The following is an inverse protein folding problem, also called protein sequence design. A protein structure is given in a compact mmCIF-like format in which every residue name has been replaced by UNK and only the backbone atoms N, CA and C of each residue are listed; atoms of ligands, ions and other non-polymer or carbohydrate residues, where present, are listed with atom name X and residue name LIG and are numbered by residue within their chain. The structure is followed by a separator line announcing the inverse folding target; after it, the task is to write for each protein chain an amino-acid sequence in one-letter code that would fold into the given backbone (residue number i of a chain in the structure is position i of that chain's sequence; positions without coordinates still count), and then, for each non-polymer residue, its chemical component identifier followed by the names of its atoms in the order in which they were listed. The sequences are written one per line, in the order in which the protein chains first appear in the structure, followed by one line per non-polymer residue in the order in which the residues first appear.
data_IF_066388708959
#
_entry.id   IF_066388708959
#
_cell.length_a   1.000
_cell.length_b   1.000
_cell.length_c   1.000
_cell.angle_alpha   90.00
_cell.angle_beta   90.00
_cell.angle_gamma   90.00
#
_symmetry.space_group_name_H-M   'P 1'
#
loop_
_entity.id
_entity.type
_entity.pdbx_description
1 polymer ?
#
# COMPACT_ATOMS: atom_id res chain seq x y z
N UNK A 1 -15.00 22.15 0.30
CA UNK A 1 -13.54 22.96 0.62
C UNK A 1 -12.53 21.82 1.06
N UNK A 2 -11.99 21.74 -0.09
CA UNK A 2 -10.55 20.60 -0.27
C UNK A 2 -9.90 21.03 1.19
N UNK A 3 -9.73 20.14 2.38
CA UNK A 3 -8.81 20.28 3.34
C UNK A 3 -7.20 20.33 2.90
N UNK A 4 -6.87 21.95 3.09
CA UNK A 4 -5.45 22.09 2.72
C UNK A 4 -4.91 21.59 3.77
N UNK A 5 -4.26 20.54 3.34
CA UNK A 5 -3.18 19.88 4.21
C UNK A 5 -1.81 20.54 4.01
N UNK A 6 -1.57 21.49 4.87
CA UNK A 6 -0.39 22.14 5.15
C UNK A 6 1.16 21.87 4.70
N UNK A 7 0.64 20.22 4.85
CA UNK A 7 2.17 19.61 4.95
C UNK A 7 2.20 19.06 3.42
N UNK A 8 1.12 18.99 2.83
CA UNK A 8 1.40 19.00 1.24
C UNK A 8 1.26 19.57 0.16
N UNK A 9 1.99 21.12 0.52
CA UNK A 9 1.70 21.89 -0.20
C UNK A 9 3.06 21.93 -1.44
N UNK A 10 2.10 22.27 -2.92
CA UNK A 10 3.79 22.18 -3.68
C UNK A 10 3.37 20.27 -4.53
N UNK A 11 2.91 19.90 -3.86
CA UNK A 11 2.98 18.00 -4.17
C UNK A 11 1.82 17.78 -5.30
N UNK A 12 2.87 16.68 -6.10
CA UNK A 12 1.48 16.31 -6.67
C UNK A 12 2.08 14.34 -7.00
N UNK A 13 0.69 13.51 -7.59
CA UNK A 13 1.28 12.17 -7.91
C UNK A 13 1.65 11.44 -8.19
N UNK A 14 2.77 12.16 -9.40
CA UNK A 14 3.93 11.96 -10.22
C UNK A 14 5.02 11.95 -9.51
N UNK A 15 5.40 12.72 -8.29
CA UNK A 15 6.37 13.17 -8.28
C UNK A 15 6.91 12.01 -7.03
N UNK A 16 8.68 12.05 -8.04
CA UNK A 16 9.70 10.81 -7.04
C UNK A 16 9.40 10.49 -5.26
N UNK A 17 9.70 9.76 -4.96
CA UNK A 17 9.21 9.88 -3.42
C UNK A 17 10.24 10.05 -2.69
N UNK A 18 11.16 10.66 -3.14
CA UNK A 18 12.20 11.20 -2.49
C UNK A 18 11.99 13.08 -2.24
N UNK A 19 12.04 13.38 -3.65
CA UNK A 19 11.11 14.58 -3.86
C UNK A 19 10.31 14.95 -2.77
N UNK A 20 9.05 14.24 -2.99
CA UNK A 20 8.09 14.41 -2.07
C UNK A 20 8.58 14.42 -0.43
N UNK A 21 8.99 13.24 -0.46
CA UNK A 21 9.29 13.49 1.17
C UNK A 21 10.06 14.53 1.58
N UNK A 22 11.11 15.03 0.61
CA UNK A 22 12.10 16.27 1.04
C UNK A 22 10.90 17.51 1.01
N UNK A 23 9.93 17.41 -0.06
CA UNK A 23 9.31 18.47 0.25
C UNK A 23 8.15 18.62 1.18
N UNK A 24 7.67 17.76 1.77
CA UNK A 24 7.35 17.38 2.81
C UNK A 24 7.52 17.70 4.16
N UNK A 25 8.81 17.46 4.38
CA UNK A 25 9.90 18.01 5.65
C UNK A 25 10.14 19.60 5.08
N UNK A 26 10.23 20.03 4.10
CA UNK A 26 10.56 21.57 4.05
C UNK A 26 9.21 22.05 4.60
N UNK A 27 8.15 21.89 4.12
CA UNK A 27 6.51 21.83 4.50
C UNK A 27 6.57 22.15 6.37
N UNK A 28 7.10 21.09 6.89
CA UNK A 28 7.19 21.13 8.08
C UNK A 28 7.89 21.67 8.36
N UNK A 29 8.83 22.31 8.39
CA UNK A 29 9.72 23.16 8.72
C UNK A 29 9.61 24.69 8.40
N UNK A 30 8.96 24.85 7.58
CA UNK A 30 8.51 26.08 7.24
C UNK A 30 7.16 26.43 8.25
N UNK A 31 6.44 25.43 8.70
CA UNK A 31 4.88 25.50 9.37
C UNK A 31 5.33 25.82 10.12
N UNK A 32 6.42 24.98 11.11
CA UNK A 32 7.25 25.30 12.69
C UNK A 32 7.77 26.56 12.50
N UNK A 33 8.76 27.06 11.88
CA UNK A 33 9.01 28.15 11.87
C UNK A 33 8.33 29.61 12.03
N UNK A 34 7.10 29.44 11.11
CA UNK A 34 6.27 30.44 11.00
C UNK A 34 5.39 30.52 12.01
N UNK A 35 5.04 29.44 13.17
CA UNK A 35 4.11 29.65 14.22
C UNK A 35 5.20 29.97 14.93
N UNK A 36 6.30 29.35 15.05
CA UNK A 36 7.16 30.14 16.63
C UNK A 36 7.67 31.65 16.03
N UNK A 37 8.00 32.27 14.84
CA UNK A 37 8.20 33.58 14.67
C UNK A 37 7.11 34.42 15.05
N UNK A 38 5.71 33.98 14.60
CA UNK A 38 4.30 34.61 14.39
C UNK A 38 4.36 34.38 16.33
N UNK A 39 4.39 34.09 17.35
CA UNK A 39 4.61 33.68 18.55
C UNK A 39 5.60 34.90 18.87
N UNK A 40 6.73 34.66 18.35
CA UNK A 40 7.67 35.90 19.17
C UNK A 40 7.20 37.17 18.74
N UNK A 41 6.90 37.46 17.21
CA UNK A 41 6.23 38.54 17.05
C UNK A 41 5.26 39.34 17.72
N UNK A 42 4.34 38.43 18.10
CA UNK A 42 2.98 38.71 19.03
C UNK A 42 3.57 39.01 20.40
N UNK A 43 4.51 38.06 21.15
CA UNK A 43 4.83 38.24 21.97
C UNK A 43 5.95 39.64 22.61
N UNK A 44 6.72 40.43 21.32
CA UNK A 44 7.55 40.95 21.65
C UNK A 44 6.50 42.68 20.82
N UNK A 45 5.12 42.23 20.52
CA UNK A 45 4.37 43.58 19.80
C UNK A 45 4.63 44.61 20.75
N UNK A 46 4.08 44.72 21.98
CA UNK A 46 4.48 46.18 23.09
C UNK A 46 5.67 46.31 22.92
N UNK A 47 6.85 45.78 22.06
CA UNK A 47 8.01 46.42 22.08
C UNK A 47 8.17 47.23 20.75
N UNK A 48 7.51 46.87 19.47
CA UNK A 48 7.50 47.03 17.98
C UNK A 48 6.48 48.83 18.12
N UNK A 49 5.57 48.55 18.74
CA UNK A 49 4.63 49.84 18.72
C UNK A 49 5.02 50.88 19.29
N UNK A 50 6.11 50.94 20.06
CA UNK A 50 7.04 52.24 20.22
C UNK A 50 8.10 52.92 19.23
N UNK A 51 7.18 53.39 18.39
CA UNK A 51 7.98 54.00 17.32
C UNK A 51 9.69 54.61 17.84
N UNK A 52 9.53 54.96 19.12
CA UNK A 52 10.98 55.81 19.32
C UNK A 52 12.26 54.60 19.11
N UNK A 53 12.20 53.60 19.02
CA UNK A 53 13.28 52.35 18.94
C UNK A 53 13.11 51.79 17.49
N UNK A 54 12.84 52.36 16.94
CA UNK A 54 12.88 51.57 15.35
C UNK A 54 14.47 51.14 14.80
N UNK A 55 15.13 50.41 15.26
CA UNK A 55 16.43 49.98 14.68
C UNK A 55 16.37 49.05 13.78
N UNK A 56 17.44 48.88 13.09
CA UNK A 56 17.07 47.54 11.70
C UNK A 56 17.35 46.22 12.30
N UNK A 57 17.62 46.36 13.80
CA UNK A 57 18.08 45.01 14.14
C UNK A 57 16.82 44.61 14.80
N UNK A 58 15.65 45.23 15.00
CA UNK A 58 14.40 44.69 15.06
C UNK A 58 13.77 44.55 14.10
N UNK A 59 13.91 44.91 13.07
CA UNK A 59 13.67 43.87 12.07
C UNK A 59 13.55 42.97 11.36
N UNK A 60 14.82 42.54 12.43
CA UNK A 60 15.48 40.99 12.00
C UNK A 60 14.02 39.89 11.72
N UNK A 61 13.36 39.64 13.16
CA UNK A 61 12.44 38.44 12.96
C UNK A 61 11.11 38.86 12.09
N UNK A 62 11.04 40.02 11.23
CA UNK A 62 9.99 40.60 10.80
C UNK A 62 10.43 39.73 8.85
N UNK A 63 11.51 39.87 8.90
CA UNK A 63 12.60 39.77 7.89
C UNK A 63 12.28 38.12 7.19
N UNK A 64 12.68 37.44 8.53
CA UNK A 64 12.55 36.13 8.81
C UNK A 64 11.20 35.05 8.60
N UNK A 65 10.44 35.91 9.08
CA UNK A 65 9.25 35.54 9.10
C UNK A 65 8.85 35.76 7.36
N UNK A 66 8.86 36.88 7.22
CA UNK A 66 8.80 37.10 5.78
C UNK A 66 9.54 36.05 4.57
N UNK A 67 10.70 35.79 5.20
CA UNK A 67 11.30 34.63 4.34
C UNK A 67 10.61 33.30 4.33
N UNK A 68 10.22 33.00 5.41
CA UNK A 68 9.23 31.43 5.80
C UNK A 68 8.23 31.83 4.58
N UNK A 69 7.25 32.94 4.88
CA UNK A 69 6.11 33.21 3.96
C UNK A 69 6.51 33.20 2.57
N UNK A 70 7.39 33.57 2.48
CA UNK A 70 8.15 33.63 0.46
C UNK A 70 8.26 32.30 0.32
N UNK A 71 9.24 31.02 1.31
CA UNK A 71 9.73 29.80 0.99
C UNK A 71 7.99 29.28 0.89
N UNK A 72 7.26 29.26 1.66
CA UNK A 72 5.80 28.89 1.43
C UNK A 72 5.39 28.81 0.20
N UNK A 73 5.16 30.59 -0.28
CA UNK A 73 4.33 30.40 -1.67
C UNK A 73 5.21 30.08 -3.12
N UNK A 74 6.55 30.14 -2.80
CA UNK A 74 7.55 29.48 -3.81
C UNK A 74 6.99 28.00 -4.29
N UNK A 75 7.29 27.35 -2.71
CA UNK A 75 7.03 26.14 -2.84
C UNK A 75 5.47 25.46 -3.35
N UNK A 76 4.54 26.59 -3.46
CA UNK A 76 2.97 26.18 -3.87
C UNK A 76 3.28 26.64 -5.20
N UNK A 77 3.87 27.07 -5.63
CA UNK A 77 4.25 27.49 -7.35
C UNK A 77 5.09 26.74 -8.11
N UNK A 78 5.56 25.23 -6.97
CA UNK A 78 6.26 24.15 -7.45
C UNK A 78 7.93 24.48 -7.74
N UNK A 79 7.85 25.61 -7.44
CA UNK A 79 9.65 26.12 -7.58
C UNK A 79 10.32 25.63 -6.12
N UNK A 80 10.57 24.41 -5.79
CA UNK A 80 10.98 23.69 -4.56
C UNK A 80 12.59 24.33 -4.18
N UNK A 81 13.20 23.64 -5.45
CA UNK A 81 14.80 24.31 -5.23
C UNK A 81 15.14 25.55 -4.77
N UNK A 82 14.38 26.70 -5.92
CA UNK A 82 14.42 27.86 -5.42
C UNK A 82 13.76 28.13 -4.25
N UNK A 83 12.62 27.71 -3.43
CA UNK A 83 11.84 28.25 -2.42
C UNK A 83 13.46 27.67 -1.39
N UNK A 84 13.88 27.15 -1.35
CA UNK A 84 14.78 26.41 -0.41
C UNK A 84 15.78 27.16 -0.26
N UNK A 85 16.68 27.57 -1.95
CA UNK A 85 18.10 28.94 -1.89
C UNK A 85 17.61 29.90 -1.46
N UNK A 86 16.27 30.25 -1.45
CA UNK A 86 15.73 31.88 -1.11
C UNK A 86 16.04 31.62 0.64
N UNK A 87 14.85 30.41 0.94
CA UNK A 87 14.71 30.42 2.45
C UNK A 87 16.33 30.50 3.30
N UNK A 88 17.14 29.80 2.77
CA UNK A 88 18.39 29.02 4.06
C UNK A 88 19.21 30.48 3.33
N UNK A 89 19.78 30.76 2.18
CA UNK A 89 20.20 32.16 2.23
C UNK A 89 19.93 32.97 3.44
N UNK A 90 18.78 33.48 2.94
CA UNK A 90 18.04 34.98 3.80
C UNK A 90 18.24 34.05 5.76
N UNK A 91 17.71 32.69 5.96
CA UNK A 91 18.20 32.85 7.18
C UNK A 91 19.48 32.69 7.62
N UNK A 92 20.53 32.00 6.95
CA UNK A 92 21.88 32.54 7.57
C UNK A 92 22.56 33.89 7.45
N UNK A 93 21.76 34.82 6.64
CA UNK A 93 22.32 36.21 6.69
C UNK A 93 21.43 36.94 7.75
N UNK A 94 20.50 36.85 8.36
CA UNK A 94 19.21 37.42 9.15
C UNK A 94 19.81 36.48 10.57
N UNK A 95 19.81 35.58 10.55
CA UNK A 95 19.84 35.08 12.04
C UNK A 95 21.57 34.60 12.49
N UNK A 96 22.60 34.37 11.30
CA UNK A 96 24.03 34.38 12.06
C UNK A 96 24.59 35.35 11.70
N UNK A 97 24.65 36.05 10.13
CA UNK A 97 25.34 37.02 9.76
C UNK A 97 25.40 38.03 10.34
N UNK A 98 24.22 38.61 9.96
CA UNK A 98 23.46 40.53 10.58
C UNK A 98 23.53 40.46 11.98
N UNK A 99 23.00 39.82 12.34
CA UNK A 99 23.08 40.08 14.25
C UNK A 99 24.75 40.45 14.55
N UNK A 100 25.90 39.87 14.32
CA UNK A 100 27.26 39.92 14.50
C UNK A 100 27.88 40.88 13.72
N UNK A 101 27.89 41.30 12.24
CA UNK A 101 28.31 42.15 11.69
C UNK A 101 27.59 43.39 12.41
N UNK A 102 26.40 44.01 12.73
CA UNK A 102 25.71 45.06 13.07
C UNK A 102 26.32 45.39 14.64
N UNK A 103 27.20 44.43 15.31
CA UNK A 103 27.90 45.05 16.23
C UNK A 103 27.17 45.23 17.25
N UNK A 104 27.64 45.46 18.56
CA UNK A 104 26.76 45.38 20.20
C UNK A 104 26.47 44.46 20.34
N UNK A 105 27.09 43.17 20.65
CA UNK A 105 26.95 42.01 21.13
C UNK A 105 27.64 41.85 22.55
N UNK A 106 25.86 41.10 23.22
CA UNK A 106 26.10 41.02 24.73
C UNK A 106 26.97 39.93 25.07
N UNK A 107 27.86 39.86 26.36
CA UNK A 107 28.72 38.31 26.46
C UNK A 107 27.94 37.01 26.05
N UNK A 108 26.18 36.93 26.27
CA UNK A 108 25.61 36.00 26.74
C UNK A 108 25.80 35.51 24.77
N UNK A 109 25.51 36.36 23.61
CA UNK A 109 25.62 35.97 22.39
C UNK A 109 26.35 34.93 22.25
N UNK A 110 27.72 35.23 22.82
CA UNK A 110 28.88 34.46 22.44
C UNK A 110 28.31 32.96 23.07
N UNK A 111 27.53 32.68 23.64
CA UNK A 111 26.78 31.49 24.06
C UNK A 111 25.69 30.51 22.97
N UNK A 112 25.35 31.87 22.88
CA UNK A 112 24.00 31.94 21.86
C UNK A 112 24.21 31.02 20.02
N UNK A 113 25.40 32.12 19.69
CA UNK A 113 25.00 32.62 18.14
C UNK A 113 26.06 30.31 17.82
N UNK A 114 26.62 29.61 18.76
CA UNK A 114 26.92 28.35 18.19
C UNK A 114 25.90 27.89 18.27
N UNK A 115 24.52 27.88 19.20
CA UNK A 115 23.23 27.36 18.93
C UNK A 115 22.75 27.73 17.67
N UNK A 116 22.37 28.58 17.46
CA UNK A 116 21.93 29.28 16.31
C UNK A 116 22.03 28.33 15.33
N UNK A 117 23.63 28.05 15.13
CA UNK A 117 24.30 27.78 13.71
C UNK A 117 24.14 26.08 13.62
N UNK A 118 24.02 26.15 14.93
CA UNK A 118 23.71 24.44 15.11
C UNK A 118 22.00 24.18 14.75
N UNK A 119 21.44 25.10 14.75
CA UNK A 119 19.71 24.84 14.75
C UNK A 119 20.02 25.05 12.59
N UNK A 120 20.47 25.78 12.61
CA UNK A 120 21.18 26.23 10.99
C UNK A 120 21.18 24.87 10.13
N UNK A 121 22.22 24.66 11.17
CA UNK A 121 22.91 22.98 10.40
C UNK A 121 21.76 21.87 10.26
N UNK A 122 20.86 21.90 11.50
CA UNK A 122 20.06 20.88 11.35
C UNK A 122 18.70 21.11 10.65
N UNK A 123 18.06 22.44 10.28
CA UNK A 123 17.41 23.09 9.12
C UNK A 123 18.05 22.21 8.00
N UNK A 124 19.24 22.29 7.19
CA UNK A 124 19.92 22.44 6.23
C UNK A 124 19.36 20.67 5.74
N UNK A 125 19.78 19.62 6.58
CA UNK A 125 19.99 17.81 6.75
C UNK A 125 18.12 17.86 6.76
N UNK A 126 16.90 18.67 6.96
CA UNK A 126 15.85 18.29 6.73
C UNK A 126 15.41 18.69 5.50
N UNK A 127 15.55 19.82 4.71
CA UNK A 127 15.37 20.61 3.69
C UNK A 127 16.08 20.11 2.54
N UNK A 128 17.16 19.79 2.74
CA UNK A 128 18.20 19.44 1.57
C UNK A 128 18.24 17.86 1.26
N UNK A 129 18.34 17.28 -0.25
CA UNK A 129 18.69 16.09 -0.67
C UNK A 129 19.80 15.80 -0.56
N UNK A 130 20.63 15.17 -0.07
CA UNK A 130 21.99 14.56 0.21
C UNK A 130 22.01 13.91 -1.58
N UNK A 131 20.98 13.25 -1.95
CA UNK A 131 21.30 12.69 -3.34
C UNK A 131 21.23 13.18 -4.66
N UNK A 132 19.80 14.28 -4.28
CA UNK A 132 19.66 15.09 -5.66
C UNK A 132 20.37 16.42 -5.81
N UNK A 133 20.32 17.19 -4.43
CA UNK A 133 20.66 18.47 -4.11
C UNK A 133 22.16 18.41 -3.78
N UNK A 134 22.91 17.97 -3.90
CA UNK A 134 24.42 17.85 -3.55
C UNK A 134 25.02 18.43 -3.24
N UNK A 135 25.10 19.44 -4.56
CA UNK A 135 26.12 20.84 -4.48
C UNK A 135 25.06 21.55 -3.12
N UNK A 136 24.62 22.14 -3.37
CA UNK A 136 23.60 23.05 -2.50
C UNK A 136 23.76 22.45 -1.25
N UNK A 137 23.43 20.83 -0.58
CA UNK A 137 23.68 20.56 0.73
C UNK A 137 24.96 20.34 1.00
N UNK A 138 26.28 20.44 0.09
CA UNK A 138 27.40 20.14 0.93
C UNK A 138 28.25 21.69 1.40
N UNK A 139 27.45 22.13 0.34
CA UNK A 139 27.85 23.92 0.19
C UNK A 139 27.61 24.85 1.47
N UNK A 140 26.34 24.01 1.54
CA UNK A 140 25.36 25.27 3.07
C UNK A 140 25.73 24.60 4.18
N UNK A 141 26.32 23.28 4.13
CA UNK A 141 26.84 22.40 5.40
C UNK A 141 28.35 22.76 5.54
N UNK A 142 29.20 22.70 4.92
CA UNK A 142 30.56 22.95 5.21
C UNK A 142 30.31 24.67 5.44
N UNK A 143 29.83 25.28 4.79
CA UNK A 143 29.88 26.84 5.52
C UNK A 143 29.20 27.01 6.41
N UNK A 144 28.08 26.51 7.54
CA UNK A 144 27.62 26.64 8.25
C UNK A 144 28.58 25.53 9.81
N UNK A 145 29.28 24.85 8.86
CA UNK A 145 30.19 24.07 10.00
C UNK A 145 31.78 25.30 10.06
N UNK A 146 31.99 25.58 8.82
CA UNK A 146 32.84 26.49 8.96
C UNK A 146 32.27 27.87 10.03
N UNK A 147 31.30 28.48 10.21
CA UNK A 147 30.84 29.38 11.26
C UNK A 147 30.82 28.51 12.73
N UNK A 148 30.39 27.25 12.62
CA UNK A 148 30.08 26.95 14.28
C UNK A 148 31.76 26.51 14.88
N UNK A 149 32.93 26.24 13.94
CA UNK A 149 34.16 25.85 13.98
C UNK A 149 35.01 27.72 14.55
N UNK A 150 34.36 28.44 13.65
CA UNK A 150 35.10 29.89 14.35
C UNK A 150 34.06 30.54 14.32
N UNK A 151 33.13 30.29 15.72
CA UNK A 151 31.88 31.43 15.73
C UNK A 151 32.56 32.23 16.91
N UNK A 152 33.46 32.07 17.76
CA UNK A 152 34.31 32.89 18.50
C UNK A 152 34.74 33.95 17.88
N UNK A 153 35.98 33.22 16.81
CA UNK A 153 36.51 34.58 15.84
C UNK A 153 35.72 35.29 15.15
N UNK A 154 35.06 34.80 14.24
CA UNK A 154 34.00 35.51 13.52
C UNK A 154 33.31 36.53 14.58
N UNK A 155 32.94 36.00 15.76
CA UNK A 155 32.35 37.20 16.73
C UNK A 155 32.95 38.09 17.32
N UNK A 156 34.51 38.04 17.80
CA UNK A 156 34.88 38.99 18.00
C UNK A 156 35.95 39.63 17.18
N UNK A 157 35.84 39.18 16.12
CA UNK A 157 36.81 40.14 14.80
C UNK A 157 35.50 41.18 14.72
N UNK A 158 34.47 41.59 14.76
CA UNK A 158 33.14 42.23 14.56
C UNK A 158 33.10 43.23 16.17
N UNK A 159 33.49 42.16 16.91
CA UNK A 159 32.97 43.52 18.44
C UNK A 159 34.64 43.31 19.05
N UNK A 160 35.32 44.00 18.34
CA UNK A 160 36.90 43.77 19.61
C UNK A 160 36.84 44.81 20.72
N UNK A 161 35.58 45.56 21.05
CA UNK A 161 35.50 46.10 22.63
C UNK A 161 35.51 44.57 23.74
N UNK A 162 35.08 43.26 23.48
CA UNK A 162 34.48 42.43 24.17
C UNK A 162 35.95 41.47 24.13
N UNK A 163 36.70 41.68 24.98
CA UNK A 163 37.51 40.31 25.55
C UNK A 163 37.54 39.59 26.25
N UNK A 164 37.44 38.69 25.30
CA UNK A 164 37.01 36.76 25.23
C UNK A 164 37.55 36.56 26.73
N UNK A 165 38.98 37.22 27.36
CA UNK A 165 39.22 36.43 28.50
C UNK A 165 38.48 37.32 29.95
N UNK A 166 37.48 37.69 29.68
CA UNK A 166 37.12 38.56 30.79
C UNK A 166 35.27 37.66 30.79
N UNK A 167 34.97 37.14 29.72
CA UNK A 167 33.74 36.72 29.11
C UNK A 167 34.29 35.34 29.52
N UNK A 168 35.43 34.53 29.45
CA UNK A 168 35.42 33.21 29.74
C UNK A 168 36.34 32.83 30.28
N UNK A 169 37.50 33.55 31.56
CA UNK A 169 38.33 33.26 32.15
C UNK A 169 38.71 32.47 32.26
N UNK A 170 38.27 30.83 32.12
CA UNK A 170 39.06 29.83 32.21
C UNK A 170 37.92 28.52 31.22
N UNK A 171 38.37 27.92 30.35
CA UNK A 171 37.58 26.95 30.40
C UNK A 171 37.30 26.98 28.36
N UNK A 172 37.88 28.39 27.70
CA UNK A 172 37.32 28.85 26.62
C UNK A 172 37.47 27.15 25.09
N UNK A 173 38.89 26.48 25.69
CA UNK A 173 39.12 25.57 24.67
C UNK A 173 37.65 24.24 24.69
N UNK A 174 37.15 23.99 26.21
CA UNK A 174 36.86 23.12 26.45
C UNK A 174 35.35 23.57 26.17
N UNK A 175 34.52 24.93 26.24
CA UNK A 175 33.50 25.08 25.25
C UNK A 175 33.49 25.15 24.38
N UNK A 176 34.56 25.33 23.56
CA UNK A 176 34.48 24.97 21.87
C UNK A 176 34.72 23.74 21.53
N UNK A 177 35.31 23.21 22.32
CA UNK A 177 35.29 21.14 21.59
C UNK A 177 33.75 20.73 22.44
N UNK A 178 33.46 21.29 23.68
CA UNK A 178 31.91 20.90 24.04
C UNK A 178 30.90 21.74 22.82
N UNK A 179 30.70 22.43 21.88
CA UNK A 179 29.77 22.72 21.12
C UNK A 179 29.82 22.03 19.59
N UNK A 180 31.59 21.93 19.40
CA UNK A 180 31.73 21.19 18.05
C UNK A 180 31.16 19.74 18.25
N UNK A 181 31.22 19.05 19.46
CA UNK A 181 30.66 17.54 19.99
C UNK A 181 29.69 17.56 19.88
N UNK A 182 29.12 18.56 20.46
CA UNK A 182 27.23 18.15 20.54
C UNK A 182 27.00 18.46 19.14
N UNK A 183 27.38 19.39 18.18
CA UNK A 183 27.00 19.69 16.66
C UNK A 183 27.12 18.38 16.38
N UNK A 184 27.93 18.27 16.19
CA UNK A 184 28.51 16.41 15.16
C UNK A 184 27.73 15.58 16.03
N UNK A 185 27.25 15.09 17.18
CA UNK A 185 26.31 14.40 17.68
C UNK A 185 24.95 14.64 17.51
N UNK A 186 24.21 16.10 17.26
CA UNK A 186 23.01 16.20 16.76
C UNK A 186 23.07 15.88 15.22
N UNK A 187 23.91 16.34 14.65
CA UNK A 187 23.97 15.93 13.54
C UNK A 187 24.16 14.94 12.55
N UNK A 188 24.57 14.15 13.59
CA UNK A 188 24.95 12.37 12.97
C UNK A 188 23.42 11.95 13.34
N UNK A 189 23.56 12.01 14.81
CA UNK A 189 21.46 11.74 14.82
C UNK A 189 20.72 12.03 13.86
N UNK A 190 20.03 13.25 13.75
CA UNK A 190 19.58 13.39 12.56
C UNK A 190 19.76 12.87 11.14
N UNK A 191 21.13 12.78 10.86
CA UNK A 191 21.28 11.90 9.78
C UNK A 191 20.51 10.55 9.97
N UNK A 192 21.19 10.10 11.26
CA UNK A 192 21.18 8.50 11.32
C UNK A 192 19.06 8.61 11.41
N UNK A 193 18.80 9.50 11.55
CA UNK A 193 17.19 9.19 11.42
C UNK A 193 16.62 9.09 10.53
N UNK A 194 16.79 10.37 9.61
CA UNK A 194 16.69 10.20 8.13
C UNK A 194 17.45 8.85 7.52
N UNK A 195 18.01 8.46 7.72
CA UNK A 195 18.58 7.12 7.14
C UNK A 195 17.71 6.62 7.33
N UNK A 196 17.49 6.04 8.95
CA UNK A 196 16.19 4.96 8.91
C UNK A 196 14.98 4.98 8.48
N UNK A 197 14.64 6.28 8.50
CA UNK A 197 13.38 6.85 7.97
C UNK A 197 13.05 5.78 6.84
N UNK A 198 14.10 6.42 5.91
CA UNK A 198 14.16 6.08 4.88
C UNK A 198 14.36 4.63 3.75
N UNK A 199 14.87 3.62 4.65
CA UNK A 199 14.70 2.33 4.98
C UNK A 199 13.25 1.61 5.26
N UNK A 200 12.79 2.73 5.83
CA UNK A 200 11.55 1.62 6.60
C UNK A 200 10.65 2.41 5.59
N UNK A 201 10.60 3.51 4.80
CA UNK A 201 9.65 3.83 3.75
C UNK A 201 10.03 3.26 2.84
N UNK A 202 11.09 2.74 2.14
CA UNK A 202 11.57 1.56 0.80
C UNK A 202 10.78 0.66 1.27
N UNK A 203 11.13 0.00 2.82
CA UNK A 203 10.44 -1.45 3.07
C UNK A 203 8.87 -1.62 2.67
N UNK A 204 8.41 -0.41 3.48
CA UNK A 204 6.61 -0.31 3.44
C UNK A 204 6.26 -0.36 2.00
N UNK A 205 6.91 0.36 1.00
CA UNK A 205 6.56 0.76 -0.24
C UNK A 205 6.63 -1.10 -1.28
N UNK A 206 7.59 -1.52 -1.07
CA UNK A 206 8.15 -3.37 -1.34
C UNK A 206 6.95 -4.32 -1.04
N UNK A 207 6.33 -3.91 0.49
CA UNK A 207 5.67 -4.52 0.79
C UNK A 207 4.54 -4.26 0.19
N UNK A 208 3.84 -3.24 0.04
CA UNK A 208 2.58 -2.79 -0.92
C UNK A 208 2.28 -3.38 -1.99
N UNK A 209 3.70 -3.28 -2.80
CA UNK A 209 3.87 -3.61 -4.28
C UNK A 209 3.16 -5.15 -3.93
N UNK A 210 4.23 -6.24 -3.39
CA UNK A 210 4.10 -7.35 -2.74
C UNK A 210 2.12 -7.52 -2.47
N UNK A 211 1.67 -6.87 -1.75
CA UNK A 211 0.38 -7.10 -1.21
C UNK A 211 -0.50 -6.69 -2.46
N UNK A 212 -0.64 -6.11 -3.61
CA UNK A 212 -1.00 -5.49 -4.77
C UNK A 212 -0.98 -6.85 -5.69
N UNK A 213 0.25 -7.25 -5.97
CA UNK A 213 0.43 -8.63 -6.58
C UNK A 213 -0.29 -9.99 -6.21
N UNK A 214 0.00 -9.93 -4.67
CA UNK A 214 -1.17 -10.95 -4.37
C UNK A 214 -2.36 -10.86 -4.27
N UNK A 215 -2.51 -9.88 -4.14
CA UNK A 215 -4.66 -9.68 -4.18
C UNK A 215 -4.60 -9.75 -5.98
N UNK A 216 -3.85 -9.35 -6.33
CA UNK A 216 -4.03 -9.77 -8.40
C UNK A 216 -3.91 -11.05 -8.53
N UNK A 217 -3.06 -12.12 -8.08
CA UNK A 217 -2.94 -13.44 -7.86
C UNK A 217 -4.41 -14.45 -7.55
N UNK A 218 -4.86 -13.57 -6.41
CA UNK A 218 -6.00 -14.45 -5.11
C UNK A 218 -7.05 -13.87 -6.82
N UNK A 219 -7.24 -12.96 -7.11
CA UNK A 219 -8.22 -12.51 -7.99
C UNK A 219 -8.57 -13.51 -9.02
N UNK A 220 -7.25 -13.47 -9.58
CA UNK A 220 -6.91 -14.68 -10.94
C UNK A 220 -7.68 -15.89 -10.43
N UNK A 221 -7.22 -16.79 -9.07
CA UNK A 221 -7.29 -18.36 -8.86
C UNK A 221 -8.65 -18.37 -8.52
N UNK A 222 -9.62 -17.24 -7.82
CA UNK A 222 -11.06 -17.01 -7.77
C UNK A 222 -11.77 -17.55 -8.81
N UNK A 223 -11.13 -16.37 -9.87
CA UNK A 223 -11.98 -16.53 -11.04
C UNK A 223 -11.87 -17.99 -11.79
N UNK A 224 -11.16 -18.27 -11.97
CA UNK A 224 -10.69 -19.40 -12.23
C UNK A 224 -10.99 -20.84 -11.54
N UNK A 225 -11.31 -21.06 -10.20
CA UNK A 225 -12.02 -21.17 -9.29
C UNK A 225 -13.24 -21.59 -9.55
N UNK A 226 -14.29 -20.36 -9.87
CA UNK A 226 -15.76 -20.25 -10.20
C UNK A 226 -15.59 -20.50 -11.92
N UNK A 227 -15.00 -20.28 -12.90
CA UNK A 227 -15.17 -21.56 -13.69
C UNK A 227 -15.05 -22.73 -14.18
N UNK A 228 -14.04 -23.62 -13.14
CA UNK A 228 -13.85 -24.47 -12.69
C UNK A 228 -15.14 -24.96 -11.76
N UNK A 229 -15.85 -24.23 -11.53
CA UNK A 229 -17.14 -24.72 -10.26
C UNK A 229 -18.21 -24.98 -11.62
N UNK A 230 -18.41 -24.05 -12.53
CA UNK A 230 -19.50 -24.29 -13.47
C UNK A 230 -19.17 -25.07 -14.12
N UNK A 231 -18.22 -25.67 -14.48
CA UNK A 231 -17.79 -26.56 -15.65
C UNK A 231 -18.04 -28.29 -15.15
N UNK A 232 -17.68 -28.13 -13.54
CA UNK A 232 -18.04 -29.39 -12.57
C UNK A 232 -19.80 -29.36 -12.64
N UNK A 233 -20.53 -28.41 -12.24
CA UNK A 233 -22.03 -28.28 -12.60
C UNK A 233 -22.62 -29.04 -13.77
N UNK A 234 -22.17 -28.18 -14.78
CA UNK A 234 -22.61 -28.59 -15.83
C UNK A 234 -22.33 -30.05 -16.24
N UNK A 235 -21.02 -31.05 -15.93
CA UNK A 235 -20.59 -32.30 -15.91
C UNK A 235 -21.31 -32.80 -15.02
N UNK A 236 -21.54 -32.31 -14.10
CA UNK A 236 -22.73 -32.98 -12.79
C UNK A 236 -23.74 -33.74 -13.38
N UNK A 237 -24.75 -32.18 -13.81
CA UNK A 237 -25.72 -32.46 -14.26
C UNK A 237 -26.13 -32.97 -15.91
N UNK A 238 -25.09 -32.98 -17.00
CA UNK A 238 -25.04 -34.07 -17.51
C UNK A 238 -24.91 -35.39 -17.37
N UNK A 239 -24.50 -35.72 -16.29
CA UNK A 239 -24.02 -37.32 -15.94
C UNK A 239 -25.29 -37.68 -14.85
N UNK A 240 -25.68 -36.76 -14.51
CA UNK A 240 -27.16 -37.24 -13.85
C UNK A 240 -27.79 -37.13 -14.44
N UNK A 241 -28.37 -36.26 -15.48
CA UNK A 241 -29.27 -36.73 -16.52
C UNK A 241 -29.16 -37.87 -17.30
N UNK A 242 -27.85 -38.74 -17.64
CA UNK A 242 -27.34 -39.80 -18.29
C UNK A 242 -28.20 -40.98 -17.58
N UNK A 243 -27.44 -40.70 -16.47
CA UNK A 243 -27.98 -42.04 -15.39
C UNK A 243 -29.09 -41.90 -14.87
N UNK A 244 -29.90 -40.49 -14.97
CA UNK A 244 -31.47 -41.06 -14.99
C UNK A 244 -32.16 -41.84 -15.92
N UNK A 245 -31.53 -41.34 -17.00
CA UNK A 245 -32.38 -41.82 -18.26
C UNK A 245 -31.73 -42.97 -18.43
N UNK A 246 -30.60 -43.73 -18.16
CA UNK A 246 -29.96 -44.90 -18.05
C UNK A 246 -30.91 -45.75 -17.06
N UNK A 247 -31.75 -45.55 -15.47
CA UNK A 247 -31.94 -46.06 -14.79
C UNK A 247 -33.65 -46.14 -15.23
N UNK A 248 -33.78 -45.32 -15.84
CA UNK A 248 -35.45 -45.66 -16.32
C UNK A 248 -35.53 -46.80 -17.25
N UNK A 249 -35.01 -46.69 -18.24
CA UNK A 249 -34.14 -47.96 -19.62
C UNK A 249 -34.80 -49.08 -18.46
N UNK A 250 -33.64 -49.22 -17.37
CA UNK A 250 -33.22 -50.30 -16.64
C UNK A 250 -34.49 -51.24 -15.89
N UNK A 251 -35.07 -50.00 -15.32
CA UNK A 251 -36.89 -50.03 -14.88
C UNK A 251 -37.50 -50.90 -15.72
N UNK A 252 -37.66 -50.31 -16.69
CA UNK A 252 -38.83 -50.48 -17.92
C UNK A 252 -38.03 -52.52 -18.37
N UNK A 253 -36.90 -51.78 -18.41
CA UNK A 253 -36.20 -53.57 -18.96
C UNK A 253 -36.72 -54.64 -17.34
N UNK A 254 -36.71 -54.42 -16.55
CA UNK A 254 -36.57 -55.41 -14.98
C UNK A 254 -38.69 -55.20 -15.05
N UNK A 255 -39.05 -54.34 -15.08
CA UNK A 255 -40.55 -54.78 -15.47
C UNK A 255 -41.02 -55.50 -16.40
N UNK A 256 -40.56 -55.43 -17.95
CA UNK A 256 -40.86 -56.73 -18.36
C UNK A 256 -40.29 -57.87 -18.47
N UNK A 257 -39.04 -58.47 -17.55
CA UNK A 257 -38.21 -59.15 -17.31
C UNK A 257 -39.31 -60.23 -16.04
N UNK A 258 -39.64 -58.98 -15.33
CA UNK A 258 -39.74 -59.66 -14.14
C UNK A 258 -41.68 -60.06 -14.28
N UNK A 259 -42.90 -59.41 -15.31
CA UNK A 259 -44.08 -59.36 -15.16
C UNK A 259 -44.19 -59.90 -16.35
N UNK A 260 -43.64 -59.78 -17.37
CA UNK A 260 -43.94 -59.80 -18.95
C UNK A 260 -44.09 -61.25 -19.23
N UNK A 261 -42.86 -61.62 -19.53
CA UNK A 261 -41.74 -62.88 -19.57
C UNK A 261 -42.04 -63.74 -18.77
N UNK A 262 -41.61 -63.70 -17.22
CA UNK A 262 -41.79 -64.38 -16.44
C UNK A 262 -43.10 -64.93 -16.09
N UNK A 263 -43.90 -64.90 -16.25
CA UNK A 263 -45.47 -65.56 -16.33
C UNK A 263 -45.45 -66.63 -17.47
N UNK A 264 -44.96 -66.08 -18.76
CA UNK A 264 -45.70 -66.98 -19.52
C UNK A 264 -44.71 -68.26 -19.80
N UNK A 265 -43.21 -68.22 -19.20
CA UNK A 265 -41.77 -69.32 -19.05
C UNK A 265 -42.51 -69.64 -17.67
N UNK A 266 -43.15 -69.05 -16.52
CA UNK A 266 -43.26 -70.28 -15.27
C UNK A 266 -44.41 -71.08 -15.61
N UNK A 267 -45.43 -70.31 -16.84
CA UNK A 267 -46.56 -71.69 -17.21
C UNK A 267 -46.35 -72.16 -17.72
N UNK A 268 -45.36 -72.08 -19.29
CA UNK A 268 -44.92 -73.53 -19.81
C UNK A 268 -43.87 -74.63 -19.02
N UNK A 269 -43.28 -74.07 -18.19
CA UNK A 269 -42.19 -74.89 -17.16
C UNK A 269 -43.22 -75.57 -16.08
N UNK A 270 -44.30 -74.60 -16.07
CA UNK A 270 -45.25 -75.77 -15.25
C UNK A 270 -45.86 -76.67 -16.43
N UNK A 271 -46.68 -76.55 -17.09
CA UNK A 271 -47.24 -77.48 -17.91
C UNK A 271 -46.43 -78.48 -18.32
N UNK A 272 -44.50 -77.98 -18.67
CA UNK A 272 -44.15 -79.11 -19.19
C UNK A 272 -43.80 -79.65 -17.86
N UNK A 273 -43.76 -79.76 -16.82
CA UNK A 273 -43.36 -80.85 -15.86
C UNK A 273 -44.87 -81.79 -15.85
N UNK A 274 -46.03 -80.76 -15.53
CA UNK A 274 -46.85 -81.62 -15.88
C UNK A 274 -46.92 -82.68 -16.92
N UNK A 275 -46.34 -82.56 -17.95
CA UNK A 275 -45.97 -83.32 -19.13
C UNK A 275 -45.13 -84.67 -19.06
N UNK A 276 -44.23 -84.34 -17.50
CA UNK A 276 -43.67 -85.25 -17.34
C UNK A 276 -44.38 -86.29 -16.53
N UNK A 277 -45.07 -86.43 -15.50
CA UNK A 277 -45.50 -87.19 -14.77
C UNK A 277 -46.47 -87.95 -15.55
N UNK A 278 -47.28 -89.30 -15.41
CA UNK A 278 -48.32 -90.00 -15.77
C UNK A 278 -49.49 -89.18 -15.55
N UNK A 279 -50.24 -88.65 -16.85
CA UNK A 279 -50.87 -88.07 -17.85
C UNK A 279 -52.26 -88.80 -18.13
N UNK A 280 -53.45 -88.71 -17.89
CA UNK A 280 -54.40 -89.27 -19.13
C UNK A 280 -54.04 -88.73 -20.59
N UNK A 281 -54.45 -89.31 -21.43
CA UNK A 281 -54.50 -89.03 -22.84
C UNK A 281 -55.65 -87.75 -23.19
N UNK A 282 -56.49 -87.57 -22.79
CA UNK A 282 -56.83 -86.07 -22.66
C UNK A 282 -56.22 -85.30 -22.24
N UNK A 283 -56.15 -85.24 -21.22
CA UNK A 283 -55.20 -84.07 -20.05
C UNK A 283 -54.15 -83.79 -20.69
N UNK A 284 -53.06 -84.60 -21.14
CA UNK A 284 -51.94 -84.96 -22.37
C UNK A 284 -52.58 -83.74 -23.28
N UNK A 285 -53.02 -84.49 -24.23
CA UNK A 285 -53.83 -83.53 -25.55
C UNK A 285 -54.51 -81.76 -25.10
N UNK A 286 -54.79 -81.97 -24.04
CA UNK A 286 -55.09 -80.07 -23.64
C UNK A 286 -54.04 -79.75 -22.93
N UNK A 287 -53.15 -80.49 -22.63
CA UNK A 287 -51.66 -79.52 -21.81
C UNK A 287 -50.81 -79.16 -22.67
N UNK A 288 -50.92 -79.82 -23.87
CA UNK A 288 -50.42 -79.81 -25.48
C UNK A 288 -50.60 -78.70 -26.25
N UNK A 289 -52.16 -77.96 -25.87
CA UNK A 289 -53.08 -77.35 -26.38
C UNK A 289 -52.27 -76.07 -25.61
N UNK A 290 -52.67 -76.13 -24.08
CA UNK A 290 -52.57 -74.82 -23.22
C UNK A 290 -50.72 -74.49 -23.25
N UNK A 291 -49.80 -75.38 -23.94
CA UNK A 291 -48.32 -75.51 -23.93
C UNK A 291 -48.48 -74.34 -25.82
N UNK A 292 -48.58 -74.52 -26.40
CA UNK A 292 -48.92 -74.02 -27.64
C UNK A 292 -49.25 -72.50 -27.53
N UNK A 293 -50.58 -72.08 -26.58
CA UNK A 293 -50.91 -70.58 -26.20
C UNK A 293 -49.78 -70.26 -25.55
N UNK A 294 -49.42 -70.79 -24.19
CA UNK A 294 -47.97 -70.28 -23.43
C UNK A 294 -46.93 -69.71 -24.74
N UNK A 295 -46.77 -70.60 -25.47
CA UNK A 295 -45.95 -70.34 -26.35
C UNK A 295 -46.07 -69.24 -27.28
N UNK A 296 -47.33 -69.00 -28.10
CA UNK A 296 -47.64 -67.89 -28.88
C UNK A 296 -48.20 -66.56 -27.68
N UNK A 297 -48.03 -66.59 -26.34
CA UNK A 297 -48.31 -65.49 -25.29
C UNK A 297 -46.38 -65.66 -25.40
N UNK A 298 -45.75 -65.95 -25.22
CA UNK A 298 -44.45 -65.59 -24.98
C UNK A 298 -43.59 -65.67 -26.34
N UNK A 299 -44.26 -65.92 -27.43
CA UNK A 299 -43.37 -64.92 -28.81
C UNK A 299 -44.11 -63.72 -28.98
N UNK A 300 -45.44 -63.28 -28.70
CA UNK A 300 -45.90 -62.22 -28.26
C UNK A 300 -45.42 -61.16 -27.44
N UNK A 301 -44.93 -61.44 -26.25
CA UNK A 301 -44.51 -61.10 -25.47
C UNK A 301 -43.04 -60.66 -25.93
N UNK A 302 -42.04 -61.51 -26.48
CA UNK A 302 -40.94 -61.41 -27.10
C UNK A 302 -40.86 -60.04 -28.06
N UNK A 303 -41.89 -60.17 -28.95
CA UNK A 303 -42.03 -59.55 -30.07
C UNK A 303 -42.53 -58.15 -29.79
N UNK A 304 -43.47 -57.79 -28.77
CA UNK A 304 -43.93 -56.58 -27.91
C UNK A 304 -42.35 -56.07 -27.51
N UNK A 305 -41.58 -56.33 -26.89
CA UNK A 305 -40.29 -55.71 -26.05
C UNK A 305 -39.20 -55.36 -27.42
N UNK A 306 -39.24 -56.57 -28.46
CA UNK A 306 -38.43 -56.00 -29.55
C UNK A 306 -38.69 -54.88 -30.46
N UNK A 307 -40.32 -54.85 -30.26
CA UNK A 307 -41.01 -53.70 -31.26
C UNK A 307 -40.84 -52.44 -30.08
N UNK A 308 -40.43 -51.98 -28.90
CA UNK A 308 -40.37 -51.04 -28.45
C UNK A 308 -39.24 -50.66 -27.90
N UNK A 309 -37.99 -51.58 -28.33
CA UNK A 309 -36.90 -51.24 -28.34
C UNK A 309 -36.54 -51.00 -29.32
N UNK A 310 -37.05 -51.15 -30.35
CA UNK A 310 -36.78 -50.80 -31.84
C UNK A 310 -37.32 -49.20 -31.66
N UNK A 311 -38.24 -48.78 -31.93
CA UNK A 311 -38.74 -47.56 -31.33
C UNK A 311 -37.87 -46.79 -30.38
N UNK A 312 -37.49 -46.95 -29.39
CA UNK A 312 -36.40 -46.30 -28.28
C UNK A 312 -34.71 -45.88 -29.35
N UNK A 313 -34.53 -46.64 -29.99
CA UNK A 313 -33.42 -46.84 -31.11
C UNK A 313 -33.65 -45.44 -31.91
N UNK A 314 -34.84 -45.48 -32.72
CA UNK A 314 -34.94 -44.60 -33.80
C UNK A 314 -35.43 -43.23 -33.37
N UNK A 315 -35.67 -43.39 -31.93
CA UNK A 315 -35.90 -41.42 -31.52
C UNK A 315 -34.75 -41.39 -31.22
N UNK A 316 -33.41 -41.89 -30.63
CA UNK A 316 -32.14 -41.16 -30.07
C UNK A 316 -31.31 -41.13 -31.18
N UNK A 317 -31.41 -41.60 -32.53
CA UNK A 317 -30.61 -41.45 -33.82
C UNK A 317 -31.04 -39.63 -34.41
N UNK A 318 -32.40 -39.18 -34.00
CA UNK A 318 -32.84 -38.11 -34.76
C UNK A 318 -32.97 -36.77 -33.41
N UNK A 319 -31.92 -36.96 -32.40
CA UNK A 319 -31.95 -36.17 -31.05
C UNK A 319 -30.34 -35.66 -31.29
#
# INVERSE_FOLDING_TARGET
MRNLNLFKIGLTEDMDTEIRRVTILTNVVYIILFFLLTGYLIFYLPDYLKLERLTFRLAIPWLAWVSVVVGISLNMLRQHVLSKLVFISSWIALINIIPTVLGNVSPINFLTYPLYCLVTSTIIHLIFSPYRERFFYYFFTIFVWGLVAFSFEFMSYFNREVNLQTVFPAGFTLMRVTIIMITVFINAAVMYLIRINNQFYTSLQKKNETISEQYKRLESQRKALEDLKQKLEEKVVARTQLLTEQNSKLREYTFFNSHVLRAPVSRIRGLLYLLSIEVSPDEEKRIRALLAEGMVELDQAIKSINDKLQQAEHLEDLS
#
